data_IF_195319692898
#
_entry.id   IF_195319692898
#
_cell.length_a   1.000
_cell.length_b   1.000
_cell.length_c   1.000
_cell.angle_alpha   90.00
_cell.angle_beta   90.00
_cell.angle_gamma   90.00
#
_symmetry.space_group_name_H-M   'P 1'
#
loop_
_entity.id
_entity.type
_entity.pdbx_description
1 polymer ?
#
# COMPACT_ATOMS: atom_id res chain seq x y z
N UNK A 1 -8.44 59.59 -16.75
CA UNK A 1 -8.11 58.85 -15.52
C UNK A 1 -6.23 59.22 -14.71
N UNK A 2 -7.24 59.99 -13.55
CA UNK A 2 -5.75 60.14 -12.64
C UNK A 2 -4.63 58.97 -12.16
N UNK A 3 -3.69 59.74 -13.23
CA UNK A 3 -2.37 58.95 -12.85
C UNK A 3 -1.92 58.96 -11.25
N UNK A 4 -2.21 59.16 -10.27
CA UNK A 4 -1.93 59.55 -8.23
C UNK A 4 -2.86 58.34 -8.08
N UNK A 5 -4.05 58.35 -8.93
CA UNK A 5 -4.98 56.95 -7.80
C UNK A 5 -4.58 55.54 -8.68
N UNK A 6 -3.57 55.93 -9.69
CA UNK A 6 -2.71 54.56 -10.70
C UNK A 6 -1.60 53.77 -9.56
N UNK A 7 -1.02 55.20 -9.36
CA UNK A 7 0.62 55.41 -9.02
C UNK A 7 -0.14 54.70 -7.20
N UNK A 8 -0.96 55.48 -6.92
CA UNK A 8 -1.47 54.91 -5.25
C UNK A 8 -1.71 53.46 -4.97
N UNK A 9 -2.26 52.84 -6.28
CA UNK A 9 -2.86 51.08 -5.99
C UNK A 9 -1.59 50.46 -6.39
N UNK A 10 -0.66 50.82 -7.02
CA UNK A 10 0.35 50.13 -7.36
C UNK A 10 1.27 50.13 -6.52
N UNK A 11 1.80 51.44 -5.12
CA UNK A 11 2.31 51.09 -4.00
C UNK A 11 1.48 50.17 -3.02
N UNK A 12 0.07 50.66 -3.33
CA UNK A 12 -0.70 49.60 -2.01
C UNK A 12 -0.46 48.18 -2.47
N UNK A 13 -0.60 47.77 -3.27
CA UNK A 13 -0.38 46.30 -4.06
C UNK A 13 1.27 45.89 -3.70
N UNK A 14 1.80 46.54 -3.88
CA UNK A 14 3.36 46.50 -3.70
C UNK A 14 3.56 45.55 -2.05
N UNK A 15 2.76 47.08 -1.43
CA UNK A 15 3.10 46.70 0.37
C UNK A 15 2.34 45.93 0.93
N UNK A 16 1.24 45.25 0.25
CA UNK A 16 0.42 44.14 0.65
C UNK A 16 1.59 42.78 0.09
N UNK A 17 1.31 42.58 -1.26
CA UNK A 17 2.43 41.83 -1.00
C UNK A 17 3.95 41.31 -0.87
N UNK A 18 4.15 42.56 0.37
CA UNK A 18 5.90 42.53 0.78
C UNK A 18 5.79 41.61 2.04
N UNK A 19 4.08 42.58 2.71
CA UNK A 19 3.88 42.15 4.10
C UNK A 19 3.25 40.64 3.78
N UNK A 20 2.72 40.23 2.87
CA UNK A 20 2.51 38.70 2.43
C UNK A 20 3.75 37.67 2.58
N UNK A 21 4.45 38.04 2.08
CA UNK A 21 5.92 37.26 1.78
C UNK A 21 6.66 37.47 2.87
N UNK A 22 6.76 38.44 3.80
CA UNK A 22 7.68 38.21 4.87
C UNK A 22 6.63 37.77 6.28
N UNK A 23 5.33 37.35 5.65
CA UNK A 23 4.72 36.94 7.09
C UNK A 23 4.16 35.68 6.90
N UNK A 24 4.16 34.74 5.62
CA UNK A 24 3.19 34.36 5.19
C UNK A 24 4.24 32.94 4.35
N UNK A 25 5.10 33.50 3.58
CA UNK A 25 5.98 32.48 3.46
C UNK A 25 7.34 32.20 3.62
N UNK A 26 7.37 30.97 4.63
CA UNK A 26 8.35 29.97 5.18
C UNK A 26 9.76 30.74 4.01
N UNK A 27 10.90 30.32 4.89
CA UNK A 27 12.47 30.34 4.47
C UNK A 27 12.57 29.40 3.66
N UNK A 28 12.74 29.59 2.36
CA UNK A 28 13.03 28.48 1.48
C UNK A 28 14.84 28.29 2.07
N UNK A 29 15.02 26.91 2.42
CA UNK A 29 16.01 26.33 3.20
C UNK A 29 17.01 25.98 1.66
N UNK A 30 17.75 27.11 1.34
CA UNK A 30 19.08 26.82 0.35
C UNK A 30 19.53 25.99 0.73
N UNK A 31 19.47 24.62 0.51
CA UNK A 31 20.60 23.32 0.42
C UNK A 31 21.93 23.72 -0.26
N UNK A 32 23.26 24.81 0.81
CA UNK A 32 23.99 24.87 -0.10
C UNK A 32 24.85 23.52 -0.45
N UNK A 33 25.25 23.36 -1.71
CA UNK A 33 26.01 22.28 -1.93
C UNK A 33 26.89 22.80 -1.53
N UNK A 34 27.83 21.98 -1.05
CA UNK A 34 29.34 22.17 -0.38
C UNK A 34 29.93 21.92 -1.62
N UNK A 35 31.03 22.65 -2.15
CA UNK A 35 31.82 22.50 -2.72
C UNK A 35 33.18 22.20 -1.85
N UNK A 36 33.99 21.18 -1.91
CA UNK A 36 35.04 20.49 -1.65
C UNK A 36 36.25 20.94 -2.21
N UNK A 37 36.48 22.08 -1.19
CA UNK A 37 38.35 22.06 -2.22
C UNK A 37 38.92 21.03 -1.36
N UNK A 38 39.97 20.49 -2.72
CA UNK A 38 40.91 19.85 -2.24
C UNK A 38 42.19 20.68 -1.80
N UNK A 39 42.30 20.83 -0.83
CA UNK A 39 43.81 20.72 -0.23
C UNK A 39 44.46 19.37 -0.53
N UNK A 40 45.50 19.46 -1.05
CA UNK A 40 46.79 18.41 -1.34
C UNK A 40 47.60 17.66 -0.15
N UNK A 41 47.48 17.37 0.37
CA UNK A 41 48.61 16.80 1.14
C UNK A 41 48.66 15.57 1.20
N UNK A 42 49.86 14.98 1.71
CA UNK A 42 50.70 13.99 0.71
C UNK A 42 50.98 12.73 1.40
N UNK A 43 50.67 11.34 1.37
CA UNK A 43 51.43 10.15 2.25
C UNK A 43 50.79 9.75 2.93
N UNK A 44 49.64 8.66 2.84
CA UNK A 44 49.82 7.47 3.30
C UNK A 44 49.41 6.38 2.81
N UNK A 45 49.89 5.44 2.24
CA UNK A 45 48.85 3.98 1.61
C UNK A 45 48.48 3.46 2.76
N UNK A 46 47.37 3.45 2.81
CA UNK A 46 46.51 1.85 3.11
C UNK A 46 45.22 1.33 2.51
N UNK A 47 45.19 0.12 1.92
CA UNK A 47 44.08 -0.41 1.21
C UNK A 47 42.87 -0.25 1.81
N UNK A 48 41.90 0.78 1.89
CA UNK A 48 40.59 0.46 2.59
C UNK A 48 39.78 0.14 1.69
N UNK A 49 39.40 -1.13 1.97
CA UNK A 49 38.53 -1.98 1.32
C UNK A 49 37.40 -0.98 1.72
N UNK A 50 36.62 -0.47 0.82
CA UNK A 50 35.20 0.37 0.84
C UNK A 50 34.38 -1.01 0.86
N UNK A 51 34.40 -1.61 2.02
CA UNK A 51 32.84 -2.66 1.94
C UNK A 51 32.14 -1.27 1.64
N UNK A 52 31.31 -1.17 0.69
CA UNK A 52 30.18 -1.06 0.14
C UNK A 52 29.20 -1.74 0.90
N UNK A 53 28.37 -1.83 1.51
CA UNK A 53 27.51 -2.60 2.30
C UNK A 53 26.68 -2.83 1.39
N UNK A 54 26.56 -3.85 0.46
CA UNK A 54 25.21 -3.87 -0.94
C UNK A 54 24.64 -4.54 -0.09
N UNK A 55 23.71 -3.63 0.91
CA UNK A 55 22.01 -3.39 1.38
C UNK A 55 21.72 -4.22 0.22
N UNK A 56 21.18 -5.52 0.06
CA UNK A 56 20.55 -6.47 -0.57
C UNK A 56 19.26 -5.66 -0.33
N UNK A 57 18.72 -4.57 -1.33
CA UNK A 57 17.48 -4.08 -1.41
C UNK A 57 16.45 -5.67 -1.79
N UNK A 58 15.64 -5.75 -0.62
CA UNK A 58 14.94 -6.56 -0.38
C UNK A 58 14.17 -6.23 -1.82
N UNK A 59 14.02 -6.99 -3.35
CA UNK A 59 13.27 -7.03 -4.46
C UNK A 59 12.00 -7.16 -4.02
N UNK A 60 10.84 -7.20 -4.61
CA UNK A 60 9.59 -7.73 -5.03
C UNK A 60 9.56 -8.68 -5.68
N UNK A 61 10.02 -9.59 -6.73
CA UNK A 61 10.20 -10.76 -6.90
C UNK A 61 10.78 -11.31 -5.84
N UNK A 62 11.94 -11.29 -5.08
CA UNK A 62 12.75 -11.96 -3.85
C UNK A 62 11.27 -12.45 -3.14
N UNK A 63 10.45 -11.24 -2.58
CA UNK A 63 10.13 -11.47 -1.91
C UNK A 63 8.37 -12.48 -3.01
N UNK A 64 8.06 -12.62 -3.67
CA UNK A 64 7.16 -13.33 -4.22
C UNK A 64 7.43 -14.57 -4.62
N UNK A 65 8.65 -15.01 -4.77
CA UNK A 65 9.66 -16.30 -4.85
C UNK A 65 9.89 -17.04 -3.91
N UNK A 66 9.54 -16.21 -2.82
CA UNK A 66 9.39 -16.62 -1.40
C UNK A 66 8.34 -17.93 -0.72
N UNK A 67 7.27 -17.39 -1.50
CA UNK A 67 6.03 -17.88 -0.60
C UNK A 67 5.37 -18.38 -1.62
N UNK A 68 4.36 -19.30 -1.07
CA UNK A 68 3.69 -20.63 -2.24
C UNK A 68 2.75 -19.60 -2.27
N UNK A 69 2.08 -19.64 -3.65
CA UNK A 69 0.72 -18.68 -4.03
C UNK A 69 0.00 -19.13 -5.17
N UNK A 70 -1.09 -18.69 -4.69
CA UNK A 70 -2.06 -18.90 -6.20
C UNK A 70 -2.42 -17.93 -7.43
N UNK A 71 -1.91 -18.42 -8.23
CA UNK A 71 -2.14 -17.18 -9.88
C UNK A 71 -3.36 -16.54 -9.60
N UNK A 72 -3.38 -15.52 -10.10
CA UNK A 72 -4.44 -14.65 -10.63
C UNK A 72 -4.84 -14.62 -11.87
N UNK A 73 -5.97 -14.19 -12.59
CA UNK A 73 -5.34 -13.68 -13.87
C UNK A 73 -6.96 -13.68 -14.84
N UNK A 74 -7.31 -12.53 -15.01
CA UNK A 74 -8.49 -12.25 -16.23
C UNK A 74 -8.14 -11.34 -17.07
N UNK A 75 -8.68 -10.67 -17.90
CA UNK A 75 -8.62 -9.93 -19.38
C UNK A 75 -7.52 -8.68 -18.66
N UNK A 76 -7.48 -7.93 -17.79
CA UNK A 76 -7.15 -6.75 -17.12
C UNK A 76 -6.02 -6.79 -16.08
N UNK A 77 -6.09 -7.74 -15.28
CA UNK A 77 -5.04 -8.08 -14.37
C UNK A 77 -4.35 -9.19 -14.42
N UNK A 78 -3.02 -9.55 -13.69
CA UNK A 78 -2.21 -10.36 -13.73
C UNK A 78 -1.94 -10.51 -12.25
N UNK A 79 -1.66 -11.47 -11.86
CA UNK A 79 -0.83 -11.49 -10.32
C UNK A 79 -1.14 -12.46 -9.23
N UNK A 80 -0.42 -12.43 -8.48
CA UNK A 80 -1.14 -13.63 -7.23
C UNK A 80 -1.25 -13.54 -5.81
N UNK A 81 -1.83 -14.39 -4.88
CA UNK A 81 -2.23 -14.34 -3.70
C UNK A 81 -1.44 -15.11 -2.80
N UNK A 82 -0.66 -14.28 -1.83
CA UNK A 82 0.11 -15.21 -0.90
C UNK A 82 -0.97 -16.22 -0.17
N UNK A 83 -0.38 -17.38 0.12
CA UNK A 83 -0.67 -18.71 0.91
C UNK A 83 -0.44 -18.22 2.34
N UNK A 84 0.43 -17.63 2.78
CA UNK A 84 1.32 -17.04 4.00
C UNK A 84 -0.04 -15.91 4.36
N UNK A 85 -0.83 -16.14 5.37
CA UNK A 85 -1.83 -15.23 5.76
C UNK A 85 -2.82 -14.75 4.66
N UNK A 86 -2.73 -15.51 3.41
CA UNK A 86 -3.52 -15.19 2.86
C UNK A 86 -4.51 -13.73 2.05
N UNK A 87 -3.02 -13.39 2.04
CA UNK A 87 -2.82 -12.21 2.12
C UNK A 87 -2.62 -11.65 -0.38
N UNK A 88 -3.83 -10.58 -0.14
CA UNK A 88 -3.36 -10.47 -1.89
C UNK A 88 -2.31 -9.27 -2.06
N UNK A 89 -1.65 -9.22 -2.78
CA UNK A 89 -0.39 -8.56 -2.21
C UNK A 89 0.47 -8.70 -3.87
N UNK A 90 -0.12 -9.10 -4.78
CA UNK A 90 0.67 -9.01 -6.13
C UNK A 90 -0.39 -8.71 -7.27
N UNK A 91 -0.83 -7.72 -7.68
CA UNK A 91 -1.87 -7.42 -8.64
C UNK A 91 -0.84 -6.16 -9.71
N UNK A 92 -0.60 -6.60 -10.98
CA UNK A 92 -0.59 -5.83 -12.34
C UNK A 92 -1.47 -5.76 -13.07
N UNK A 93 -1.60 -4.23 -13.54
CA UNK A 93 -2.56 -4.23 -14.42
C UNK A 93 -2.08 -4.54 -15.79
N UNK A 94 -2.87 -5.21 -17.08
CA UNK A 94 -2.58 -5.32 -17.95
C UNK A 94 -2.82 -4.71 -19.17
N UNK A 95 -3.53 -3.72 -18.72
CA UNK A 95 -3.83 -2.41 -19.69
C UNK A 95 -3.09 -1.19 -19.55
N UNK A 96 -2.30 -0.93 -18.24
CA UNK A 96 -1.87 0.36 -17.63
C UNK A 96 -0.74 0.09 -17.87
N UNK A 97 -0.26 1.72 -18.20
CA UNK A 97 1.27 1.44 -18.60
C UNK A 97 1.88 3.07 -17.23
N UNK A 98 2.89 2.69 -17.05
CA UNK A 98 3.71 3.40 -16.06
C UNK A 98 3.73 5.09 -16.58
N UNK A 99 3.98 4.99 -17.68
CA UNK A 99 4.41 6.15 -18.63
C UNK A 99 3.62 5.89 -20.05
N UNK A 100 3.34 6.88 -20.57
CA UNK A 100 2.53 7.22 -21.86
C UNK A 100 3.26 6.50 -22.62
N UNK A 101 4.66 6.42 -23.42
CA UNK A 101 5.80 5.88 -23.98
C UNK A 101 6.48 4.34 -23.47
N UNK A 102 6.62 4.22 -22.50
CA UNK A 102 6.99 3.33 -21.37
C UNK A 102 6.32 1.82 -21.89
N UNK A 103 6.90 0.98 -21.49
CA UNK A 103 6.37 -0.76 -21.55
C UNK A 103 6.07 -1.35 -20.22
N UNK A 104 6.94 -0.61 -19.10
CA UNK A 104 6.52 -0.83 -17.79
C UNK A 104 4.70 -0.63 -17.30
N UNK A 105 4.47 -1.97 -16.36
CA UNK A 105 3.02 -2.04 -16.56
C UNK A 105 2.93 -1.73 -14.81
N UNK A 106 1.99 -0.97 -14.75
CA UNK A 106 1.34 -0.41 -13.37
C UNK A 106 0.96 -1.99 -12.42
N UNK A 107 2.26 -1.85 -11.40
CA UNK A 107 1.79 -2.67 -9.93
C UNK A 107 1.00 -1.68 -8.98
N UNK A 108 -0.27 -2.65 -9.18
CA UNK A 108 -1.07 -1.74 -8.13
C UNK A 108 -0.92 -2.37 -7.04
N UNK A 109 -0.64 -3.81 -6.57
CA UNK A 109 -0.65 -4.06 -5.55
C UNK A 109 1.31 -4.71 -5.13
N UNK A 110 1.77 -4.50 -4.08
CA UNK A 110 2.85 -4.87 -3.68
C UNK A 110 3.52 -5.88 -2.70
N UNK A 111 3.78 -6.65 -2.35
CA UNK A 111 4.08 -7.89 -1.37
C UNK A 111 4.28 -7.09 -0.07
N UNK A 112 3.67 -7.60 0.65
CA UNK A 112 4.18 -7.64 2.03
C UNK A 112 5.59 -7.62 2.87
N UNK A 113 5.99 -6.96 3.08
CA UNK A 113 8.08 -7.02 3.30
C UNK A 113 8.62 -6.32 2.20
N UNK A 114 7.93 -6.31 1.42
CA UNK A 114 8.67 -5.31 0.20
C UNK A 114 8.58 -3.96 0.34
N UNK A 115 10.12 -2.91 -0.36
CA UNK A 115 10.33 -1.46 -0.33
C UNK A 115 8.67 -0.46 -0.47
N UNK A 116 7.94 -1.26 -1.32
CA UNK A 116 6.50 -0.32 -1.35
C UNK A 116 5.33 -1.09 -1.51
N UNK A 117 5.53 -1.56 -0.11
CA UNK A 117 4.13 -2.61 0.36
C UNK A 117 2.81 -2.03 0.39
N UNK A 118 1.63 -2.69 -0.48
CA UNK A 118 1.00 -2.18 -0.61
C UNK A 118 -0.22 -4.16 -0.84
N UNK A 119 -1.29 -4.00 0.35
CA UNK A 119 -1.63 -5.00 0.08
C UNK A 119 -2.98 -5.13 0.54
N UNK A 120 -3.67 -6.66 0.19
CA UNK A 120 -4.74 -6.23 1.65
C UNK A 120 -4.74 -7.82 1.93
N UNK A 121 -5.67 -7.49 3.43
CA UNK A 121 -5.55 -8.79 4.09
C UNK A 121 -7.47 -8.70 4.75
N UNK A 122 -7.71 -10.25 5.11
CA UNK A 122 -8.76 -9.92 6.11
C UNK A 122 -8.71 -11.26 6.92
N UNK A 123 -9.57 -11.08 7.78
CA UNK A 123 -8.89 -12.32 9.38
C UNK A 123 -10.34 -12.12 10.01
N UNK A 124 -10.23 -12.33 11.10
CA UNK A 124 -11.20 -12.84 12.42
C UNK A 124 -10.43 -12.25 13.21
N UNK A 125 -11.25 -11.05 14.17
CA UNK A 125 -11.10 -11.13 15.85
C UNK A 125 -11.87 -12.18 16.42
N UNK A 126 -11.86 -12.67 17.90
CA UNK A 126 -12.08 -13.30 18.91
C UNK A 126 -12.67 -12.12 19.37
N UNK A 127 -13.97 -12.53 20.50
CA UNK A 127 -14.00 -11.84 21.36
C UNK A 127 -14.22 -12.66 22.78
N UNK A 128 -14.16 -12.58 23.65
CA UNK A 128 -13.95 -13.31 25.35
C UNK A 128 -12.64 -13.64 25.71
N UNK A 129 -12.89 -13.94 26.89
CA UNK A 129 -11.33 -14.49 27.43
C UNK A 129 -10.69 -15.81 27.35
N UNK A 130 -11.52 -16.44 25.90
CA UNK A 130 -10.77 -17.50 25.84
C UNK A 130 -9.82 -17.59 24.83
N UNK A 131 -8.69 -18.34 24.84
CA UNK A 131 -7.49 -18.39 24.12
C UNK A 131 -8.10 -19.28 23.26
N UNK A 132 -8.92 -18.80 21.88
CA UNK A 132 -8.83 -19.16 20.52
C UNK A 132 -7.92 -18.79 19.48
N UNK A 133 -6.79 -20.08 18.78
CA UNK A 133 -6.33 -20.08 17.79
C UNK A 133 -6.88 -19.41 16.48
N UNK A 134 -6.53 -18.48 16.21
CA UNK A 134 -6.87 -17.74 15.38
C UNK A 134 -5.84 -17.92 13.67
N UNK A 135 -6.58 -17.67 12.57
CA UNK A 135 -5.19 -17.71 11.60
C UNK A 135 -4.98 -16.35 11.41
N UNK A 136 -2.89 -16.11 11.66
CA UNK A 136 -2.46 -14.82 11.85
C UNK A 136 -1.59 -14.42 10.32
N UNK A 137 -1.13 -13.54 10.15
CA UNK A 137 -0.55 -13.04 9.02
C UNK A 137 0.25 -13.87 8.60
N UNK A 138 1.39 -14.83 9.07
CA UNK A 138 2.11 -15.94 8.97
C UNK A 138 2.01 -17.47 8.80
N UNK A 139 0.17 -17.83 8.88
CA UNK A 139 -0.62 -19.40 8.62
C UNK A 139 -0.65 -19.21 7.32
N UNK A 140 0.23 -20.71 7.27
CA UNK A 140 0.17 -21.34 5.85
C UNK A 140 -1.52 -22.06 6.03
N UNK A 141 -1.82 -21.09 4.21
CA UNK A 141 -3.26 -21.86 4.02
C UNK A 141 -3.21 -22.60 2.98
N UNK A 142 -3.87 -23.74 3.06
CA UNK A 142 -4.11 -24.65 2.31
C UNK A 142 -5.20 -24.22 1.03
N UNK A 143 -4.62 -24.70 -0.06
CA UNK A 143 -5.87 -24.47 -1.52
C UNK A 143 -7.14 -25.94 -1.66
N UNK A 144 -8.28 -25.48 -1.53
CA UNK A 144 -8.76 -26.43 -2.10
C UNK A 144 -9.21 -26.17 -3.67
N UNK A 145 -9.08 -27.43 -4.28
CA UNK A 145 -9.36 -27.47 -5.91
C UNK A 145 -8.40 -26.72 -7.01
N UNK A 146 -8.25 -26.15 -7.42
CA UNK A 146 -7.87 -24.77 -8.99
C UNK A 146 -7.10 -24.35 -7.65
N UNK A 147 -5.57 -24.58 -8.31
CA UNK A 147 -4.97 -23.15 -7.90
C UNK A 147 -4.52 -21.81 -8.51
N UNK A 148 -5.41 -21.41 -9.62
CA UNK A 148 -5.70 -20.69 -10.56
C UNK A 148 -6.42 -19.97 -9.90
N UNK A 149 -6.91 -18.71 -10.03
CA UNK A 149 -8.51 -17.86 -9.20
C UNK A 149 -8.35 -16.81 -11.00
N UNK A 150 -9.86 -17.06 -11.57
CA UNK A 150 -10.28 -16.69 -12.53
C UNK A 150 -11.91 -16.56 -12.68
N UNK A 151 -12.75 -15.37 -13.63
CA UNK A 151 -13.59 -15.59 -13.23
C UNK A 151 -14.20 -16.76 -13.25
N UNK A 152 -14.24 -17.41 -14.05
CA UNK A 152 -14.94 -18.69 -13.84
C UNK A 152 -14.49 -19.92 -12.74
N UNK A 153 -13.11 -19.70 -12.05
CA UNK A 153 -12.76 -20.37 -11.34
C UNK A 153 -12.43 -19.81 -9.71
N UNK A 154 -13.31 -19.69 -8.87
CA UNK A 154 -12.95 -19.41 -7.97
C UNK A 154 -12.08 -20.03 -6.62
N UNK A 155 -11.50 -19.65 -6.41
CA UNK A 155 -10.50 -20.28 -4.96
C UNK A 155 -11.11 -20.44 -3.45
N UNK A 156 -10.71 -21.66 -2.99
CA UNK A 156 -11.16 -21.79 -1.75
C UNK A 156 -9.50 -22.18 -0.52
N UNK A 157 -9.72 -21.19 0.15
CA UNK A 157 -8.32 -20.92 1.05
C UNK A 157 -8.70 -21.45 2.52
N UNK A 158 -8.39 -23.02 2.73
CA UNK A 158 -8.94 -23.37 4.16
C UNK A 158 -7.60 -23.57 4.97
N UNK A 159 -8.16 -23.32 6.35
CA UNK A 159 -7.25 -23.64 7.39
C UNK A 159 -7.88 -23.94 8.47
N UNK A 160 -6.86 -25.32 9.20
CA UNK A 160 -7.78 -26.14 10.54
C UNK A 160 -6.82 -25.73 11.84
N UNK A 161 -7.65 -25.27 12.67
CA UNK A 161 -6.72 -25.24 13.66
C UNK A 161 -6.27 -25.64 14.61
N UNK A 162 -6.83 -27.16 14.56
CA UNK A 162 -6.76 -28.28 15.48
C UNK A 162 -7.50 -28.08 16.28
N UNK A 163 -8.27 -27.54 16.73
CA UNK A 163 -8.95 -27.32 18.17
C UNK A 163 -10.87 -27.34 17.82
N UNK A 164 -10.90 -28.11 16.11
CA UNK A 164 -12.70 -27.76 16.02
C UNK A 164 -13.23 -26.98 15.89
N UNK A 165 -11.80 -25.71 14.92
CA UNK A 165 -12.33 -24.86 13.83
C UNK A 165 -11.71 -24.85 12.71
N UNK A 166 -12.53 -24.37 11.78
CA UNK A 166 -12.22 -24.49 10.42
C UNK A 166 -12.77 -23.56 9.73
N UNK A 167 -11.48 -22.30 9.53
CA UNK A 167 -11.60 -21.33 8.80
C UNK A 167 -10.90 -21.60 7.59
N UNK A 168 -12.28 -20.82 6.11
CA UNK A 168 -12.44 -20.99 4.90
C UNK A 168 -12.68 -19.49 4.22
N UNK A 169 -11.95 -19.48 3.27
CA UNK A 169 -11.72 -17.90 2.75
C UNK A 169 -12.05 -18.24 0.77
N UNK A 170 -13.49 -17.83 0.48
CA UNK A 170 -13.39 -18.63 -0.65
C UNK A 170 -13.29 -16.99 -1.35
N UNK A 171 -12.75 -16.95 -2.34
CA UNK A 171 -11.99 -15.51 -3.13
C UNK A 171 -12.52 -16.32 -4.77
N UNK A 172 -13.37 -15.33 -4.92
CA UNK A 172 -13.87 -14.92 -6.64
C UNK A 172 -13.13 -13.60 -6.86
N UNK A 173 -13.34 -13.32 -8.41
CA UNK A 173 -12.68 -12.36 -9.54
C UNK A 173 -13.96 -12.18 -10.69
N UNK A 174 -13.98 -10.87 -11.33
CA UNK A 174 -14.91 -10.44 -11.98
C UNK A 174 -14.15 -10.62 -13.47
N UNK A 175 -15.00 -10.03 -14.71
CA UNK A 175 -14.32 -10.21 -15.49
C UNK A 175 -13.06 -8.81 -15.56
N UNK A 176 -13.77 -7.64 -14.70
CA UNK A 176 -12.78 -6.63 -14.88
C UNK A 176 -12.31 -6.42 -13.85
N UNK A 177 -12.13 -6.10 -12.27
CA UNK A 177 -11.42 -5.37 -11.54
C UNK A 177 -11.89 -6.07 -10.26
N UNK A 178 -13.10 -6.66 -9.54
CA UNK A 178 -14.10 -6.83 -8.44
C UNK A 178 -13.75 -8.18 -8.22
N UNK A 179 -12.95 -8.05 -6.68
CA UNK A 179 -12.61 -9.55 -5.75
C UNK A 179 -14.11 -9.64 -4.91
N UNK A 180 -14.44 -10.40 -4.80
CA UNK A 180 -15.34 -10.54 -3.51
C UNK A 180 -14.87 -11.84 -2.83
N UNK A 181 -14.58 -11.44 -1.39
CA UNK A 181 -14.07 -12.29 -0.58
C UNK A 181 -15.13 -12.81 0.50
N UNK A 182 -15.45 -13.95 0.37
CA UNK A 182 -16.32 -14.67 1.71
C UNK A 182 -15.50 -15.49 2.51
N UNK A 183 -15.60 -14.64 3.82
CA UNK A 183 -15.33 -15.54 4.88
C UNK A 183 -16.44 -16.68 5.74
N UNK A 184 -15.71 -17.82 6.49
CA UNK A 184 -16.58 -18.62 6.99
C UNK A 184 -15.68 -19.56 7.82
N UNK A 185 -16.88 -19.98 9.30
CA UNK A 185 -16.00 -20.72 10.23
C UNK A 185 -16.99 -21.90 10.16
N UNK A 186 -16.23 -23.01 10.04
CA UNK A 186 -17.14 -24.40 10.73
C UNK A 186 -16.47 -24.70 12.02
N UNK A 187 -17.08 -24.74 12.63
CA UNK A 187 -17.18 -25.10 14.34
C UNK A 187 -17.85 -26.15 14.70
N UNK A 188 -16.81 -27.35 15.12
CA UNK A 188 -17.00 -29.28 15.31
C UNK A 188 -16.88 -29.20 16.54
N UNK A 189 -16.66 -28.24 17.53
CA UNK A 189 -16.19 -28.47 18.71
C UNK A 189 -17.56 -28.11 19.64
N UNK A 190 -17.68 -28.35 20.50
CA UNK A 190 -19.10 -28.10 21.54
C UNK A 190 -19.31 -26.79 22.78
N UNK A 191 -18.47 -25.88 21.86
CA UNK A 191 -18.29 -24.76 22.32
C UNK A 191 -18.87 -23.20 21.41
N UNK A 192 -19.45 -22.52 22.18
CA UNK A 192 -20.06 -21.35 21.07
C UNK A 192 -18.82 -20.52 21.04
N UNK A 193 -18.54 -20.15 20.06
CA UNK A 193 -17.35 -18.57 19.73
C UNK A 193 -17.78 -17.67 19.25
N UNK A 194 -17.37 -16.21 19.57
CA UNK A 194 -17.94 -15.13 19.02
C UNK A 194 -16.87 -14.61 18.18
N UNK A 195 -16.73 -14.43 16.69
CA UNK A 195 -15.96 -14.28 15.85
C UNK A 195 -16.10 -12.34 15.00
N UNK A 196 -15.89 -11.95 14.92
CA UNK A 196 -15.77 -10.13 13.96
C UNK A 196 -14.69 -10.34 12.94
N UNK A 197 -15.38 -10.53 11.68
CA UNK A 197 -14.52 -10.53 10.61
C UNK A 197 -13.89 -8.84 10.19
N UNK A 198 -12.55 -8.90 9.86
CA UNK A 198 -12.16 -7.53 9.24
C UNK A 198 -11.64 -7.69 8.13
N UNK A 199 -11.30 -6.56 7.27
CA UNK A 199 -10.58 -6.26 6.22
C UNK A 199 -9.53 -4.91 5.99
N UNK A 200 -8.78 -5.52 5.93
CA UNK A 200 -7.12 -4.24 6.17
C UNK A 200 -6.30 -4.22 4.84
N UNK A 201 -6.61 -2.65 4.24
CA UNK A 201 -5.52 -2.52 3.04
C UNK A 201 -4.26 -1.77 3.32
N UNK A 202 -3.22 -2.51 3.60
CA UNK A 202 -1.95 -1.59 4.20
C UNK A 202 -1.06 -0.96 2.91
N UNK A 203 -0.80 0.26 2.81
CA UNK A 203 0.10 1.01 1.75
C UNK A 203 1.42 1.48 2.55
N UNK A 204 2.52 1.47 2.33
CA UNK A 204 3.68 2.26 2.90
C UNK A 204 3.96 3.38 1.63
N UNK A 205 3.78 4.44 2.55
CA UNK A 205 3.63 5.92 1.88
C UNK A 205 2.76 6.15 0.58
N UNK A 206 2.49 7.52 0.60
CA UNK A 206 1.55 7.84 -0.40
C UNK A 206 1.93 7.59 -1.53
N UNK A 207 0.59 7.57 -2.86
CA UNK A 207 0.81 7.23 -4.12
C UNK A 207 1.79 8.25 -4.23
N UNK A 208 2.62 7.96 -5.22
CA UNK A 208 3.41 8.69 -6.61
C UNK A 208 2.72 9.40 -7.80
N UNK A 209 2.61 10.82 -7.55
CA UNK A 209 1.71 11.36 -8.83
C UNK A 209 2.38 12.57 -9.29
N UNK A 210 1.41 12.89 -10.00
CA UNK A 210 1.62 14.47 -10.48
C UNK A 210 1.37 15.66 -9.39
N UNK A 211 1.31 16.51 -8.77
CA UNK A 211 0.47 17.22 -8.07
C UNK A 211 -0.33 18.41 -9.04
N UNK A 212 -1.36 17.64 -9.43
CA UNK A 212 -2.74 18.85 -9.84
C UNK A 212 -4.10 18.59 -8.96
N UNK A 213 -4.72 19.92 -9.42
CA UNK A 213 -5.60 19.57 -8.81
C UNK A 213 -6.74 18.59 -8.73
N UNK A 214 -6.47 17.64 -7.74
CA UNK A 214 -7.62 16.48 -7.67
C UNK A 214 -8.86 16.34 -6.32
N UNK A 215 -9.79 16.31 -6.83
CA UNK A 215 -10.94 16.52 -5.73
C UNK A 215 -10.77 15.44 -4.40
N UNK A 216 -10.63 14.32 -4.81
CA UNK A 216 -10.28 13.29 -3.62
C UNK A 216 -8.71 12.70 -3.55
N UNK A 217 -8.02 12.78 -2.85
CA UNK A 217 -6.68 11.90 -2.37
C UNK A 217 -6.77 10.88 -1.35
N UNK A 218 -7.16 9.55 -1.22
CA UNK A 218 -7.58 8.93 0.36
C UNK A 218 -7.78 7.40 -0.19
N UNK A 219 -8.98 7.04 1.01
CA UNK A 219 -9.04 5.80 0.82
C UNK A 219 -10.93 5.85 0.96
N UNK A 220 -11.36 5.17 -0.32
CA UNK A 220 -12.79 5.17 -0.67
C UNK A 220 -13.72 3.94 0.20
N UNK A 221 -14.41 3.81 0.64
CA UNK A 221 -15.18 2.86 1.17
C UNK A 221 -16.64 2.69 1.24
N UNK A 222 -17.30 1.69 1.17
CA UNK A 222 -18.99 1.68 1.43
C UNK A 222 -19.09 0.23 2.80
N UNK A 223 -20.09 1.42 3.68
CA UNK A 223 -20.20 0.27 4.75
C UNK A 223 -21.71 0.09 5.25
N UNK A 224 -22.17 -0.66 4.61
CA UNK A 224 -23.47 -0.77 4.65
C UNK A 224 -23.71 0.40 3.27
N UNK A 225 -24.76 0.75 3.43
CA UNK A 225 -25.29 1.81 2.49
C UNK A 225 -24.77 3.33 2.98
N UNK A 226 -23.67 3.28 3.20
CA UNK A 226 -22.89 4.66 3.57
C UNK A 226 -21.43 4.63 2.99
N UNK A 227 -21.59 5.36 1.83
CA UNK A 227 -19.64 5.89 1.64
C UNK A 227 -19.13 6.77 2.40
N UNK A 228 -18.06 6.15 2.87
CA UNK A 228 -16.75 7.14 3.66
C UNK A 228 -15.61 7.33 2.59
N UNK A 229 -15.06 8.73 2.47
CA UNK A 229 -13.88 8.92 2.03
C UNK A 229 -13.22 9.45 3.12
N UNK A 230 -12.12 9.71 2.73
CA UNK A 230 -11.00 9.80 4.13
C UNK A 230 -10.03 10.38 3.36
N UNK A 231 -8.87 11.24 2.72
CA UNK A 231 -8.29 11.84 2.43
C UNK A 231 -6.86 11.59 3.66
N UNK A 232 -5.54 11.52 2.02
CA UNK A 232 -4.36 11.20 2.91
C UNK A 232 -3.88 11.74 3.78
N UNK A 233 -4.41 13.18 3.93
CA UNK A 233 -4.11 14.46 4.75
C UNK A 233 -4.20 13.73 5.97
N UNK A 234 -6.11 13.72 6.37
CA UNK A 234 -6.71 13.67 7.69
C UNK A 234 -6.51 12.26 8.35
N UNK A 235 -5.41 11.57 7.92
CA UNK A 235 -4.76 9.85 8.28
C UNK A 235 -3.65 10.76 8.83
N UNK A 236 -2.96 11.41 8.42
CA UNK A 236 -1.68 11.85 9.21
C UNK A 236 -1.84 12.67 10.21
N UNK A 237 -2.99 13.20 10.86
CA UNK A 237 -3.18 13.64 11.85
C UNK A 237 -4.23 12.86 12.96
N UNK A 238 -4.60 11.97 12.96
CA UNK A 238 -5.09 10.67 13.58
C UNK A 238 -3.90 10.09 14.31
N UNK A 239 -3.86 10.45 15.23
CA UNK A 239 -3.10 9.12 16.35
C UNK A 239 -3.43 8.57 17.20
N UNK A 240 -3.47 7.22 16.44
CA UNK A 240 -3.95 6.28 17.01
C UNK A 240 -3.17 5.58 18.03
#
# INVERSE_FOLDING_TARGET
MDFRNVLMAIVLSTVVLIGWATFFESPIVEQKTAENQITKDENFSSPSIDEKEIKNEITRSDVINKTNRVKIENANIKGSISLEGAVIDDIIFKNYKKTLNGEEKINFLNPKNSPKEHFIETGWAASGNEKIKLPLGNTIWNVKGNRTLTPNNPITLVWDNNEGLIFTKKIELDNKFLFKITQSIKNNSNKAFQFYPYAQITRKGKPEGRQIYILHEGFLGVFGDELIEKDYSDIDDEKF
#
